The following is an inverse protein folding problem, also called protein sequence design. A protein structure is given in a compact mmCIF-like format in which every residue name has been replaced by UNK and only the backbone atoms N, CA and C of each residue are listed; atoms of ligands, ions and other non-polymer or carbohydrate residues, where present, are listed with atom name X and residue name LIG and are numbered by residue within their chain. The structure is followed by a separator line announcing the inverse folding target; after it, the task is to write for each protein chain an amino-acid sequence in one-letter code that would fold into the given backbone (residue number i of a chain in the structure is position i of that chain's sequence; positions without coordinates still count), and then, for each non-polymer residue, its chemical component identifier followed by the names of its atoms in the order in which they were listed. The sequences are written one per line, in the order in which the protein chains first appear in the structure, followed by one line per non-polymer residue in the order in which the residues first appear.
data_IF_907212040440
#
_entry.id   IF_907212040440
#
_cell.length_a   1.000
_cell.length_b   1.000
_cell.length_c   1.000
_cell.angle_alpha   90.00
_cell.angle_beta   90.00
_cell.angle_gamma   90.00
#
_symmetry.space_group_name_H-M   'P 1'
#
loop_
_entity.id
_entity.type
_entity.pdbx_description
1 polymer ?
#
# COMPACT_ATOMS: atom_id res chain seq x y z
N UNK A 1 -12.10 25.61 3.04
CA UNK A 1 -12.47 24.46 3.63
C UNK A 1 -12.64 23.28 2.22
N UNK A 2 -12.04 22.41 2.26
CA UNK A 2 -12.52 21.21 1.17
C UNK A 2 -13.73 20.62 1.71
N UNK A 3 -14.85 20.49 0.99
CA UNK A 3 -16.01 19.64 1.04
C UNK A 3 -15.51 18.27 1.38
N UNK A 4 -16.18 17.78 2.66
CA UNK A 4 -15.48 16.00 2.39
C UNK A 4 -16.69 15.74 1.34
N UNK A 5 -15.82 14.57 0.39
CA UNK A 5 -17.01 14.18 -0.97
C UNK A 5 -17.88 13.54 0.13
N UNK A 6 -19.48 13.67 -0.55
CA UNK A 6 -20.51 13.71 -0.02
C UNK A 6 -20.33 11.89 -0.18
N UNK A 7 -20.31 11.19 1.28
CA UNK A 7 -20.38 10.08 1.28
C UNK A 7 -21.67 9.20 0.59
N UNK A 8 -21.75 8.43 0.26
CA UNK A 8 -23.32 7.96 0.19
C UNK A 8 -23.50 6.96 1.10
N UNK A 9 -25.01 7.08 1.50
CA UNK A 9 -25.65 6.84 2.97
C UNK A 9 -25.02 5.24 3.33
N UNK A 10 -24.74 4.55 2.54
CA UNK A 10 -24.26 3.24 2.55
C UNK A 10 -22.68 3.20 3.11
N UNK A 11 -22.14 4.24 2.40
CA UNK A 11 -20.60 4.14 3.37
C UNK A 11 -20.37 4.71 4.77
N UNK A 12 -21.60 5.85 4.82
CA UNK A 12 -21.86 6.72 5.51
C UNK A 12 -22.25 5.67 6.72
N UNK A 13 -23.03 4.85 6.48
CA UNK A 13 -23.08 3.80 7.64
C UNK A 13 -22.10 2.68 7.95
N UNK A 14 -21.43 2.09 6.64
CA UNK A 14 -20.67 1.47 7.09
C UNK A 14 -18.81 2.30 7.83
N UNK A 15 -18.85 3.58 7.71
CA UNK A 15 -17.97 4.31 8.34
C UNK A 15 -18.41 4.84 9.97
N UNK A 16 -19.39 4.40 10.12
CA UNK A 16 -20.43 5.09 11.55
C UNK A 16 -20.36 3.81 12.48
N UNK A 17 -20.03 2.89 11.80
CA UNK A 17 -19.87 1.26 12.67
C UNK A 17 -18.12 1.57 13.16
N UNK A 18 -17.42 1.57 12.50
CA UNK A 18 -16.27 1.80 12.64
C UNK A 18 -15.59 3.32 13.70
N UNK A 19 -16.20 3.96 13.43
CA UNK A 19 -16.41 5.17 14.49
C UNK A 19 -16.89 4.64 16.01
N UNK A 20 -17.95 4.46 15.68
CA UNK A 20 -18.46 3.18 16.88
C UNK A 20 -17.56 2.66 17.67
N UNK A 21 -17.13 1.24 16.89
CA UNK A 21 -15.56 0.38 17.04
C UNK A 21 -14.55 1.08 17.90
N UNK A 22 -14.16 2.48 17.44
CA UNK A 22 -13.35 3.23 18.06
C UNK A 22 -12.80 4.07 19.08
N UNK A 23 -14.78 4.14 19.05
CA UNK A 23 -15.28 4.56 20.58
C UNK A 23 -15.37 6.22 19.99
N UNK A 24 -15.42 6.16 18.99
CA UNK A 24 -15.22 7.96 18.35
C UNK A 24 -16.77 8.49 17.42
N UNK A 25 -17.12 9.71 17.36
CA UNK A 25 -18.04 10.29 16.48
C UNK A 25 -17.58 10.15 15.13
N UNK A 26 -18.55 9.59 14.16
CA UNK A 26 -18.29 9.93 12.51
C UNK A 26 -17.65 11.15 11.73
N UNK A 27 -17.66 11.82 12.63
CA UNK A 27 -16.93 13.24 12.23
C UNK A 27 -15.52 13.27 12.56
N UNK A 28 -15.39 13.00 13.77
CA UNK A 28 -14.10 12.44 14.33
C UNK A 28 -12.93 11.45 13.42
N UNK A 29 -13.89 10.72 13.31
CA UNK A 29 -13.76 8.97 12.59
C UNK A 29 -13.39 9.74 11.32
N UNK A 30 -13.98 10.34 10.88
CA UNK A 30 -13.72 10.88 9.28
C UNK A 30 -12.25 11.34 8.87
N UNK A 31 -12.21 12.98 9.71
CA UNK A 31 -11.27 13.78 10.00
C UNK A 31 -9.77 12.84 10.20
N UNK A 32 -10.13 12.08 11.26
CA UNK A 32 -8.75 10.82 11.78
C UNK A 32 -8.41 10.38 9.96
N UNK A 33 -9.36 9.65 9.82
CA UNK A 33 -9.08 9.25 8.34
C UNK A 33 -8.64 10.10 7.60
N UNK A 34 -8.96 10.99 7.20
CA UNK A 34 -8.54 11.87 6.13
C UNK A 34 -6.53 12.54 6.39
N UNK A 35 -6.71 12.63 7.88
CA UNK A 35 -5.39 12.70 7.96
C UNK A 35 -4.19 11.81 8.30
N UNK A 36 -4.78 10.39 8.28
CA UNK A 36 -4.11 8.97 8.04
C UNK A 36 -3.90 9.11 6.83
N UNK A 37 -5.12 8.94 5.95
CA UNK A 37 -4.42 9.03 4.48
C UNK A 37 -3.14 10.15 3.94
N UNK A 38 -3.48 10.54 4.17
CA UNK A 38 -2.66 12.07 3.85
C UNK A 38 -1.29 11.10 4.38
N UNK A 39 -0.96 10.67 5.37
CA UNK A 39 0.21 9.97 6.17
C UNK A 39 0.35 9.01 5.17
N UNK A 40 -0.37 8.16 5.03
CA UNK A 40 -0.55 6.83 4.27
C UNK A 40 -0.16 6.94 2.54
N UNK A 41 -0.37 7.71 2.10
CA UNK A 41 -0.27 9.05 0.79
C UNK A 41 1.22 8.67 0.55
N UNK A 42 1.78 9.31 1.34
CA UNK A 42 3.21 9.00 1.66
C UNK A 42 4.12 7.95 1.58
N UNK A 43 3.83 6.97 2.46
CA UNK A 43 4.36 6.16 3.06
C UNK A 43 3.39 4.98 1.71
N UNK A 44 2.59 4.86 1.44
CA UNK A 44 2.21 4.02 0.03
C UNK A 44 3.07 4.02 -1.28
N UNK A 45 3.53 5.34 -1.69
CA UNK A 45 4.34 5.86 -2.89
C UNK A 45 5.64 5.00 -2.65
N UNK A 46 6.38 5.05 -1.31
CA UNK A 46 7.74 4.14 -0.60
C UNK A 46 7.07 2.71 -1.09
N UNK A 47 6.20 2.30 -0.85
CA UNK A 47 6.30 1.13 -0.53
C UNK A 47 5.81 0.47 -2.18
N UNK A 48 5.53 1.08 -2.86
CA UNK A 48 4.85 1.09 -4.46
C UNK A 48 6.31 0.79 -5.19
N UNK A 49 7.37 1.93 -5.07
CA UNK A 49 8.63 1.89 -5.37
C UNK A 49 9.47 0.33 -5.01
N UNK A 50 9.70 0.41 -3.77
CA UNK A 50 10.09 -1.19 -3.60
C UNK A 50 9.65 -2.39 -4.01
N UNK A 51 7.91 -2.38 -4.11
CA UNK A 51 7.59 -3.19 -5.03
C UNK A 51 8.07 -3.41 -6.12
N UNK A 52 8.07 -2.12 -7.19
CA UNK A 52 8.50 -1.92 -8.30
C UNK A 52 10.12 -2.65 -8.56
N UNK A 53 10.65 -2.21 -7.42
CA UNK A 53 12.45 -2.66 -7.42
C UNK A 53 12.80 -3.75 -7.41
N UNK A 54 11.73 -4.80 -6.68
CA UNK A 54 11.55 -6.18 -6.08
C UNK A 54 11.62 -6.83 -7.68
N UNK A 55 10.60 -6.46 -8.59
CA UNK A 55 10.43 -7.26 -9.75
C UNK A 55 11.78 -6.56 -10.97
N UNK A 56 12.47 -6.33 -10.78
CA UNK A 56 13.23 -5.66 -12.12
C UNK A 56 14.12 -7.15 -11.62
N UNK A 57 14.50 -7.77 -12.47
CA UNK A 57 15.11 -9.11 -12.80
C UNK A 57 16.89 -8.73 -12.47
N UNK A 58 16.98 -9.25 -11.24
CA UNK A 58 18.70 -9.17 -10.98
C UNK A 58 19.35 -9.60 -11.76
N UNK A 59 19.89 -8.45 -12.68
CA UNK A 59 20.88 -8.92 -13.71
C UNK A 59 22.08 -9.76 -13.06
N UNK A 60 21.93 -11.16 -13.55
CA UNK A 60 22.95 -12.28 -13.05
C UNK A 60 24.01 -11.67 -13.84
N UNK A 61 25.31 -11.56 -12.21
CA UNK A 61 26.31 -11.29 -12.31
C UNK A 61 27.30 -12.26 -12.70
N UNK A 62 28.72 -11.91 -13.41
CA UNK A 62 29.57 -12.78 -13.63
C UNK A 62 29.47 -14.31 -13.25
N UNK A 63 29.19 -14.28 -11.88
CA UNK A 63 29.05 -15.34 -10.65
C UNK A 63 27.73 -16.20 -11.17
N UNK A 64 26.98 -15.57 -11.33
CA UNK A 64 25.14 -16.19 -11.85
C UNK A 64 25.50 -16.86 -12.98
N UNK A 65 26.35 -16.09 -14.29
CA UNK A 65 26.85 -16.72 -15.03
C UNK A 65 27.11 -18.10 -15.45
N UNK A 66 28.78 -18.27 -14.18
CA UNK A 66 29.29 -19.51 -13.84
C UNK A 66 28.68 -20.60 -13.16
N UNK A 67 27.65 -20.02 -12.10
CA UNK A 67 26.69 -21.08 -11.70
C UNK A 67 25.85 -22.08 -12.57
N UNK A 68 25.44 -21.01 -13.76
CA UNK A 68 24.14 -21.19 -14.34
C UNK A 68 24.75 -22.29 -15.51
N UNK A 69 25.99 -22.07 -15.98
CA UNK A 69 26.57 -23.06 -16.55
C UNK A 69 27.26 -24.60 -16.32
N UNK A 70 27.47 -24.06 -14.72
CA UNK A 70 27.64 -25.80 -13.41
C UNK A 70 26.24 -26.55 -13.35
N UNK A 71 25.30 -26.10 -13.53
CA UNK A 71 24.02 -26.69 -13.67
C UNK A 71 23.20 -27.30 -14.76
N UNK A 72 24.49 -26.71 -15.74
CA UNK A 72 24.11 -27.20 -17.23
C UNK A 72 24.74 -29.03 -17.47
N UNK A 73 23.59 -30.07 -17.77
CA UNK A 73 23.77 -31.22 -17.54
C UNK A 73 24.91 -30.86 -19.10
N UNK A 74 25.77 -32.00 -18.49
CA UNK A 74 26.91 -32.57 -19.64
C UNK A 74 26.70 -33.84 -20.30
N UNK A 75 26.45 -33.00 -21.61
CA UNK A 75 25.54 -34.01 -22.79
C UNK A 75 27.24 -34.68 -23.39
#
# INVERSE_FOLDING_TARGET
MSKPQDLTDGQRAYEARRAAKAGMTLEKWLAEKEKRAKAEAAEAAKEAELAAKATQPEKKGWLGRLLDKAHQPLK
#
